data_IF_688876427513
#
_entry.id   IF_688876427513
#
_cell.length_a   1.000
_cell.length_b   1.000
_cell.length_c   1.000
_cell.angle_alpha   90.00
_cell.angle_beta   90.00
_cell.angle_gamma   90.00
#
_symmetry.space_group_name_H-M   'P 1'
#
loop_
_entity.id
_entity.type
_entity.pdbx_description
1 polymer ?
#
# COMPACT_ATOMS: atom_id res chain seq x y z
N UNK A 1 -10.92 2.30 33.43
CA UNK A 1 -10.08 1.46 32.35
C UNK A 1 -9.26 2.56 31.66
N UNK A 2 -7.95 2.42 31.43
CA UNK A 2 -7.39 3.03 30.29
C UNK A 2 -7.43 2.53 29.09
N UNK A 3 -7.27 3.51 28.18
CA UNK A 3 -8.25 3.57 26.86
C UNK A 3 -6.61 3.13 26.07
N UNK A 4 -7.18 1.38 24.84
CA UNK A 4 -6.17 1.07 24.10
C UNK A 4 -6.46 0.99 23.05
N UNK A 5 -5.51 1.22 22.19
CA UNK A 5 -5.50 1.36 20.72
C UNK A 5 -4.51 0.05 19.65
N UNK A 6 -5.58 -0.55 18.99
CA UNK A 6 -5.15 -1.51 18.37
C UNK A 6 -4.77 -1.16 16.76
N UNK A 7 -3.67 -1.61 15.99
CA UNK A 7 -3.46 -1.09 14.74
C UNK A 7 -3.46 -1.55 13.88
N UNK A 8 -3.68 -2.03 12.68
CA UNK A 8 -3.12 -3.63 12.08
C UNK A 8 -3.15 -2.97 10.34
N UNK A 9 -1.68 -3.54 10.25
CA UNK A 9 -1.44 -2.78 8.57
C UNK A 9 -0.82 -3.89 8.53
N UNK A 10 -0.47 -4.12 6.71
CA UNK A 10 0.49 -4.50 6.15
C UNK A 10 1.67 -4.87 6.60
N UNK A 11 2.44 -5.35 6.74
CA UNK A 11 3.79 -5.65 6.85
C UNK A 11 5.24 -4.93 5.77
N UNK A 12 4.28 -4.34 4.20
CA UNK A 12 4.48 -3.97 3.26
C UNK A 12 3.82 -2.71 2.74
N UNK A 13 3.71 -2.13 1.81
CA UNK A 13 2.73 -1.37 1.36
C UNK A 13 3.40 -1.05 -0.07
N UNK A 14 2.08 -1.68 -0.87
CA UNK A 14 2.54 -1.77 -2.59
C UNK A 14 1.80 -0.34 -2.67
N UNK A 15 2.62 0.20 -3.72
CA UNK A 15 2.35 1.29 -4.82
C UNK A 15 1.37 1.57 -5.62
N UNK A 16 0.50 2.48 -5.80
CA UNK A 16 -0.77 2.92 -6.83
C UNK A 16 -1.82 1.50 -6.41
N UNK A 17 -2.00 0.76 -5.29
CA UNK A 17 -2.65 -0.08 -4.83
C UNK A 17 -3.57 0.09 -3.49
N UNK A 18 -4.88 -0.40 -3.11
CA UNK A 18 -5.64 -0.01 -2.11
C UNK A 18 -4.97 -1.18 -0.98
N UNK A 19 -4.58 -0.89 -0.04
CA UNK A 19 -3.97 -1.24 1.20
C UNK A 19 -4.71 -1.09 1.99
N UNK A 20 -5.18 -2.44 3.12
CA UNK A 20 -6.42 -2.17 3.92
C UNK A 20 -5.81 -1.92 5.40
N UNK A 21 -6.18 -1.09 6.53
CA UNK A 21 -5.58 -0.88 7.67
C UNK A 21 -6.87 -1.26 8.52
N UNK A 22 -6.43 -1.53 9.63
CA UNK A 22 -8.06 -1.92 10.62
C UNK A 22 -7.32 -0.94 11.93
N UNK A 23 -8.31 0.01 12.52
CA UNK A 23 -8.04 0.32 13.73
C UNK A 23 -9.25 0.25 14.72
N UNK A 24 -8.93 -0.01 15.90
CA UNK A 24 -9.73 -1.02 17.40
C UNK A 24 -9.28 -0.06 18.14
N UNK A 25 -10.26 0.05 18.74
CA UNK A 25 -10.18 0.58 20.25
C UNK A 25 -10.96 -0.04 21.75
N UNK A 26 -10.38 -0.01 22.50
CA UNK A 26 -10.72 -0.59 24.27
C UNK A 26 -10.59 0.33 24.95
N UNK A 27 -12.02 0.11 25.40
CA UNK A 27 -12.44 1.26 26.66
C UNK A 27 -13.93 1.60 26.62
N UNK A 28 -13.96 2.87 27.53
CA UNK A 28 -15.51 3.39 27.65
C UNK A 28 -15.52 4.52 26.67
N UNK A 29 -15.03 5.40 26.02
CA UNK A 29 -15.28 6.47 25.46
C UNK A 29 -14.59 6.53 24.09
N UNK A 30 -15.52 6.77 22.77
CA UNK A 30 -15.38 6.94 21.55
C UNK A 30 -13.65 8.01 21.10
N UNK A 31 -12.83 7.70 20.15
CA UNK A 31 -11.84 8.60 20.14
C UNK A 31 -11.66 9.10 18.77
N UNK A 32 -11.71 10.41 18.09
CA UNK A 32 -10.94 11.06 16.73
C UNK A 32 -9.75 10.45 16.85
N UNK A 33 -9.49 9.64 15.91
CA UNK A 33 -8.05 9.52 15.05
C UNK A 33 -7.73 9.94 13.96
N UNK A 34 -6.65 10.63 13.99
CA UNK A 34 -6.10 10.97 12.81
C UNK A 34 -4.78 10.04 11.78
N UNK A 35 -5.28 9.48 10.90
CA UNK A 35 -3.97 8.58 10.51
C UNK A 35 -3.55 9.09 9.18
N UNK A 36 -2.38 9.04 8.53
CA UNK A 36 -1.34 9.86 7.56
C UNK A 36 -0.19 9.09 7.42
N UNK A 37 -0.11 9.17 6.11
CA UNK A 37 1.80 8.45 5.71
C UNK A 37 2.09 9.60 5.89
N UNK A 38 3.27 9.33 5.88
CA UNK A 38 4.68 10.73 4.97
C UNK A 38 5.61 9.76 4.89
N UNK A 39 6.37 10.42 4.09
CA UNK A 39 7.87 10.13 3.35
C UNK A 39 8.72 9.55 4.19
N UNK A 40 9.13 8.76 4.17
CA UNK A 40 10.83 8.55 5.35
C UNK A 40 12.04 8.47 4.43
N UNK A 41 12.94 8.96 4.88
CA UNK A 41 13.41 9.88 6.03
C UNK A 41 12.73 10.78 6.05
N UNK A 42 12.45 11.70 4.78
CA UNK A 42 12.51 13.55 5.39
C UNK A 42 10.81 13.97 5.68
N UNK A 43 9.99 12.88 5.88
CA UNK A 43 8.30 13.38 6.11
C UNK A 43 8.11 14.70 5.75
N UNK A 44 8.45 15.11 4.65
CA UNK A 44 8.17 16.72 3.89
C UNK A 44 6.49 16.15 3.43
N UNK A 45 6.04 15.25 2.90
CA UNK A 45 4.40 15.45 2.43
C UNK A 45 3.70 14.36 3.09
N UNK A 46 2.95 14.58 3.35
CA UNK A 46 1.80 13.59 4.36
C UNK A 46 1.12 12.85 2.59
N UNK A 47 1.03 11.87 1.96
CA UNK A 47 1.60 11.41 0.74
C UNK A 47 -0.27 10.74 1.13
N UNK A 48 -0.90 10.08 2.64
CA UNK A 48 -2.57 10.23 2.94
C UNK A 48 -2.66 10.58 4.17
N UNK A 49 -3.63 11.05 4.02
CA UNK A 49 -4.15 11.39 5.40
C UNK A 49 -5.34 11.26 5.61
N UNK A 50 -6.24 10.43 6.72
CA UNK A 50 -7.53 10.00 6.94
C UNK A 50 -8.00 10.12 8.37
N UNK A 51 -9.30 10.82 9.03
CA UNK A 51 -9.72 10.80 10.11
C UNK A 51 -10.85 10.09 10.31
N UNK A 52 -11.16 9.44 11.17
CA UNK A 52 -11.99 8.38 11.36
C UNK A 52 -12.45 8.42 13.19
N UNK A 53 -13.77 8.39 13.40
CA UNK A 53 -14.37 7.88 14.65
C UNK A 53 -14.10 6.82 15.14
N UNK A 54 -13.56 6.33 15.81
CA UNK A 54 -13.42 5.17 16.02
C UNK A 54 -13.93 4.61 17.65
N UNK A 55 -15.17 3.81 17.83
CA UNK A 55 -15.87 3.10 18.95
C UNK A 55 -15.41 1.79 19.42
N UNK A 56 -15.90 1.87 21.15
CA UNK A 56 -15.58 0.22 21.77
C UNK A 56 -16.31 -0.79 21.03
N UNK A 57 -15.72 -1.90 20.40
CA UNK A 57 -16.75 -2.62 19.97
C UNK A 57 -17.18 -2.63 18.16
N UNK A 58 -16.23 -2.02 17.74
CA UNK A 58 -16.74 -0.97 16.52
C UNK A 58 -15.30 -1.02 15.71
N UNK A 59 -14.79 -2.14 15.13
CA UNK A 59 -13.41 -1.77 14.61
C UNK A 59 -13.49 -0.79 13.37
N UNK A 60 -12.96 0.16 13.28
CA UNK A 60 -13.01 0.92 11.84
C UNK A 60 -12.20 0.13 10.65
N UNK A 61 -12.15 0.01 9.68
CA UNK A 61 -11.61 -0.71 8.65
C UNK A 61 -11.35 0.22 7.15
N UNK A 62 -10.53 0.47 6.82
CA UNK A 62 -10.36 1.81 5.93
C UNK A 62 -9.24 1.05 4.51
N UNK A 63 -9.27 1.39 3.64
CA UNK A 63 -8.54 1.54 2.19
C UNK A 63 -7.32 2.78 2.57
N UNK A 64 -6.40 3.10 2.29
CA UNK A 64 -5.63 3.69 1.76
C UNK A 64 -4.78 3.90 0.73
N UNK A 65 -4.25 4.30 -0.29
CA UNK A 65 -3.78 4.70 -1.58
C UNK A 65 -2.20 5.13 -1.66
N UNK A 66 -1.20 4.64 -1.61
CA UNK A 66 0.00 5.58 -2.10
C UNK A 66 0.43 5.90 -3.53
N UNK A 67 -0.27 6.81 -3.80
CA UNK A 67 0.10 7.40 -4.88
C UNK A 67 1.44 7.82 -5.45
N UNK A 68 2.01 7.47 -5.75
CA UNK A 68 3.81 7.85 -6.59
C UNK A 68 3.61 9.41 -6.59
N UNK A 69 2.69 9.95 -7.25
CA UNK A 69 3.02 11.61 -7.65
C UNK A 69 2.76 12.07 -6.64
N UNK A 70 2.03 11.18 -5.28
CA UNK A 70 1.94 12.66 -4.09
C UNK A 70 2.99 12.96 -2.83
N UNK A 71 4.63 11.66 -3.58
CA UNK A 71 5.18 11.64 -3.00
C UNK A 71 6.38 13.22 -3.39
N UNK A 72 7.69 13.58 -2.70
CA UNK A 72 8.57 14.45 -3.23
C UNK A 72 9.46 13.88 -4.88
N UNK A 73 9.55 14.86 -5.47
CA UNK A 73 9.73 14.78 -6.66
C UNK A 73 11.07 13.86 -6.60
N UNK A 74 12.18 13.66 -5.90
CA UNK A 74 13.18 13.46 -6.10
C UNK A 74 13.38 11.72 -5.36
N UNK A 75 11.93 11.75 -4.37
CA UNK A 75 12.14 10.34 -3.81
C UNK A 75 12.32 8.96 -4.52
N UNK A 76 11.93 8.78 -5.51
CA UNK A 76 12.03 7.89 -6.57
C UNK A 76 13.16 7.44 -7.57
N UNK A 77 13.69 8.78 -7.35
CA UNK A 77 14.97 9.42 -8.29
C UNK A 77 16.31 8.52 -7.81
N UNK A 78 16.15 7.99 -6.56
CA UNK A 78 17.50 7.57 -5.87
C UNK A 78 17.48 5.99 -5.66
N UNK A 79 18.45 5.59 -5.98
CA UNK A 79 18.69 4.04 -6.46
C UNK A 79 17.52 3.19 -6.29
N UNK A 80 16.98 2.54 -7.02
CA UNK A 80 16.20 1.61 -7.36
C UNK A 80 16.20 0.26 -6.83
N UNK A 81 17.24 0.09 -6.26
CA UNK A 81 17.63 -1.12 -5.68
C UNK A 81 17.07 -0.69 -4.09
N UNK A 82 17.22 0.38 -3.50
CA UNK A 82 17.29 0.66 -2.32
C UNK A 82 15.68 0.57 -1.54
N UNK A 83 15.63 -0.09 -0.74
CA UNK A 83 14.05 -0.43 0.32
C UNK A 83 14.25 0.83 1.17
N UNK A 84 12.67 1.39 0.05
CA UNK A 84 11.99 2.80 0.40
C UNK A 84 11.19 2.51 1.59
N UNK A 85 11.06 3.62 2.65
CA UNK A 85 9.78 3.12 3.61
C UNK A 85 9.00 4.48 3.73
N UNK A 86 7.90 4.53 4.24
CA UNK A 86 6.95 5.10 4.68
C UNK A 86 6.60 5.45 6.28
N UNK A 87 6.32 6.73 7.01
CA UNK A 87 6.35 6.71 8.39
C UNK A 87 4.43 6.08 8.21
N UNK A 88 4.06 5.49 8.92
CA UNK A 88 2.33 5.49 9.09
C UNK A 88 2.51 5.78 10.69
N UNK A 89 1.55 7.34 10.59
CA UNK A 89 1.49 7.54 11.47
C UNK A 89 -0.10 7.64 12.23
N UNK A 90 -0.33 7.42 13.10
CA UNK A 90 -2.14 7.15 14.23
C UNK A 90 -1.76 8.48 15.12
N UNK A 91 -2.66 9.21 15.54
CA UNK A 91 -2.58 10.60 16.07
C UNK A 91 -3.92 10.70 16.78
N UNK A 92 -4.53 10.73 18.16
CA UNK A 92 -5.23 10.75 18.58
C UNK A 92 -4.98 12.27 19.79
N UNK A 93 -5.73 12.60 20.64
CA UNK A 93 -5.64 13.32 21.61
C UNK A 93 -4.76 13.01 23.27
N UNK A 94 -5.05 11.44 22.95
CA UNK A 94 -4.29 10.93 24.04
C UNK A 94 -3.38 9.99 23.55
N UNK A 95 -2.82 10.04 22.36
CA UNK A 95 -1.87 9.23 21.85
C UNK A 95 -1.27 9.68 20.60
N UNK A 96 -0.17 9.12 20.53
CA UNK A 96 0.62 9.77 18.97
C UNK A 96 1.76 8.22 18.82
N UNK A 97 1.59 7.32 17.82
CA UNK A 97 2.16 6.34 17.39
C UNK A 97 2.45 6.18 15.80
N UNK A 98 3.69 6.07 16.17
CA UNK A 98 4.73 5.76 14.57
C UNK A 98 5.10 4.51 14.25
N UNK A 99 5.11 3.95 13.04
CA UNK A 99 5.12 2.38 12.32
C UNK A 99 6.11 2.81 11.07
N UNK A 100 7.10 2.85 10.92
CA UNK A 100 7.68 2.76 9.46
C UNK A 100 7.18 1.40 8.89
N UNK A 101 7.04 1.52 7.99
CA UNK A 101 6.86 0.40 6.90
C UNK A 101 7.31 0.37 5.21
N UNK A 102 8.14 -0.78 5.13
CA UNK A 102 8.68 -0.85 4.04
C UNK A 102 7.96 -0.78 2.95
N UNK A 103 8.17 0.17 1.56
CA UNK A 103 7.28 0.31 -0.04
C UNK A 103 7.90 -0.92 -1.12
N UNK A 104 7.00 -1.20 -1.59
CA UNK A 104 7.47 -1.86 -3.14
C UNK A 104 6.31 -1.40 -4.01
N UNK A 105 7.02 -1.35 -5.65
CA UNK A 105 6.44 -1.12 -6.76
C UNK A 105 5.90 -2.15 -7.52
N UNK A 106 5.84 -3.48 -6.67
CA UNK A 106 5.16 -5.00 -7.17
C UNK A 106 3.96 -5.14 -6.87
N UNK A 107 3.24 -4.53 -7.65
CA UNK A 107 1.98 -4.39 -7.71
C UNK A 107 1.47 -5.25 -9.24
N UNK A 108 -0.03 -6.29 -8.88
CA UNK A 108 -0.15 -7.10 -9.70
C UNK A 108 0.73 -8.11 -9.65
N UNK A 109 0.14 -9.03 -11.35
CA UNK A 109 0.73 -10.11 -11.53
C UNK A 109 0.54 -10.39 -13.09
N UNK A 110 1.47 -10.66 -13.66
CA UNK A 110 1.44 -10.74 -15.62
C UNK A 110 1.89 -12.25 -15.77
N UNK A 111 1.12 -13.14 -16.47
CA UNK A 111 1.04 -14.09 -16.62
C UNK A 111 1.78 -14.29 -18.41
N UNK A 112 2.36 -14.66 -18.79
CA UNK A 112 2.98 -14.63 -20.28
C UNK A 112 2.44 -16.36 -20.66
N UNK A 113 1.69 -16.59 -21.31
CA UNK A 113 1.52 -17.68 -21.96
C UNK A 113 1.96 -17.80 -23.36
N UNK A 114 2.47 -19.25 -23.40
CA UNK A 114 2.54 -19.09 -24.97
C UNK A 114 2.06 -20.27 -25.39
N UNK A 115 1.64 -20.54 -26.94
CA UNK A 115 0.85 -21.67 -27.99
C UNK A 115 1.69 -23.30 -26.86
N UNK A 116 3.02 -23.02 -27.01
CA UNK A 116 3.67 -24.22 -26.60
C UNK A 116 5.01 -23.75 -25.59
N UNK A 117 5.90 -24.92 -25.28
CA UNK A 117 6.88 -24.73 -24.43
C UNK A 117 8.08 -24.60 -25.35
N UNK A 118 8.03 -25.38 -26.59
CA UNK A 118 9.70 -25.56 -27.40
C UNK A 118 9.30 -25.47 -28.83
N UNK A 119 10.00 -24.85 -29.67
CA UNK A 119 9.62 -24.44 -30.66
C UNK A 119 11.19 -24.76 -31.81
N UNK A 120 11.27 -25.00 -33.14
CA UNK A 120 12.39 -25.13 -33.58
C UNK A 120 12.80 -24.16 -35.04
N UNK A 121 13.73 -24.08 -35.21
CA UNK A 121 14.74 -22.91 -36.20
C UNK A 121 13.60 -22.38 -37.21
N UNK A 122 12.83 -23.70 -37.70
CA UNK A 122 11.78 -23.38 -38.98
C UNK A 122 10.76 -22.82 -39.02
N UNK A 123 10.19 -22.77 -37.83
CA UNK A 123 8.51 -21.89 -36.88
C UNK A 123 9.04 -21.04 -37.12
N UNK A 124 7.99 -19.79 -37.95
CA UNK A 124 7.98 -18.92 -38.24
C UNK A 124 7.70 -17.75 -37.47
N UNK A 125 6.48 -18.59 -36.74
CA UNK A 125 6.08 -17.73 -35.69
C UNK A 125 5.77 -18.34 -34.28
N UNK A 126 5.73 -17.95 -33.50
CA UNK A 126 5.17 -18.15 -31.65
C UNK A 126 4.06 -17.29 -31.51
N UNK A 127 2.68 -18.23 -31.05
CA UNK A 127 1.68 -17.01 -30.52
C UNK A 127 1.91 -17.43 -28.54
N UNK A 128 1.52 -16.10 -28.39
CA UNK A 128 1.77 -15.30 -27.38
C UNK A 128 0.32 -14.70 -26.60
N UNK A 129 -0.13 -14.81 -25.75
CA UNK A 129 -0.93 -13.94 -24.75
C UNK A 129 -0.43 -13.58 -23.87
N UNK A 130 -0.49 -12.40 -23.22
CA UNK A 130 -0.42 -11.67 -22.16
C UNK A 130 -1.85 -11.48 -21.47
N UNK A 131 -1.65 -12.00 -20.01
CA UNK A 131 -2.85 -11.69 -18.85
C UNK A 131 -2.32 -11.14 -17.70
N UNK A 132 -2.37 -9.90 -17.75
CA UNK A 132 -2.20 -8.77 -16.60
C UNK A 132 -3.55 -8.79 -15.59
N UNK A 133 -2.81 -9.31 -14.35
CA UNK A 133 -4.03 -8.94 -13.11
C UNK A 133 -3.16 -8.31 -12.38
N UNK A 134 -4.17 -7.02 -11.42
CA UNK A 134 -3.78 -6.06 -10.43
C UNK A 134 -3.75 -7.32 -9.10
N UNK A 135 -3.54 -6.47 -7.88
CA UNK A 135 -3.45 -7.02 -6.35
C UNK A 135 -4.42 -8.29 -6.21
N UNK A 136 -5.91 -7.73 -6.44
CA UNK A 136 -7.12 -8.64 -5.94
C UNK A 136 -6.76 -9.27 -7.41
N UNK A 137 -6.33 -10.20 -8.20
CA UNK A 137 -6.05 -11.43 -9.39
C UNK A 137 -7.69 -10.40 -10.50
N UNK A 138 -7.82 -9.20 -10.26
CA UNK A 138 -8.47 -8.92 -10.99
C UNK A 138 -7.99 -8.57 -12.56
N UNK A 139 -8.94 -8.57 -13.73
CA UNK A 139 -7.88 -7.79 -14.93
C UNK A 139 -7.25 -6.78 -14.59
N UNK A 140 -6.25 -6.35 -15.00
CA UNK A 140 -5.89 -4.57 -15.29
C UNK A 140 -5.55 -4.38 -16.61
N UNK A 141 -6.52 -3.15 -16.78
CA UNK A 141 -6.08 -1.79 -17.66
C UNK A 141 -4.39 -1.09 -17.58
N UNK A 142 -4.17 -1.38 -16.74
CA UNK A 142 -2.43 -0.78 -16.57
C UNK A 142 -1.24 -0.94 -17.57
N UNK A 143 -1.30 0.36 -18.37
CA UNK A 143 -0.33 -0.16 -19.27
C UNK A 143 1.59 -0.43 -18.82
N UNK A 144 1.54 -1.47 -19.39
CA UNK A 144 3.21 -2.22 -19.50
C UNK A 144 3.80 -1.03 -19.26
N UNK A 145 4.72 -0.29 -18.66
CA UNK A 145 5.73 0.52 -18.68
C UNK A 145 7.40 0.26 -18.64
#
# INVERSE_FOLDING_TARGET
>A
KAQTFYLTAPSTLRLDSDETIAIAVEGKDGALVNVYIQDFPGKIKNITQTVLEVWPGRPEIFKINLNPAAFPADFFKTNPTSEKYVSLIVNSQQFQKEIQIPITNKAGYVFIQTDKPIYTPKQKTAHIRIIPLNEDALPSNKPFK
#
